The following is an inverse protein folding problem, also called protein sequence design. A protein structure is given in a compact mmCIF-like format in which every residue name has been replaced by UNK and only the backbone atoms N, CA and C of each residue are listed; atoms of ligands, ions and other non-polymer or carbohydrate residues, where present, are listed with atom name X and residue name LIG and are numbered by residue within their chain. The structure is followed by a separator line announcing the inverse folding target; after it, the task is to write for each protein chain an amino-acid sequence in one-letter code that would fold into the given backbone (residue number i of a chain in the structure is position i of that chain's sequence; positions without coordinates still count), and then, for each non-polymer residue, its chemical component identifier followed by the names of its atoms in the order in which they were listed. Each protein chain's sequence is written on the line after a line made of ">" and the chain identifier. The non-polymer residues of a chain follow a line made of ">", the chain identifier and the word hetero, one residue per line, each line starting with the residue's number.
data_IF_706202116061
#
_entry.id   IF_706202116061
#
_cell.length_a   1.000
_cell.length_b   1.000
_cell.length_c   1.000
_cell.angle_alpha   90.00
_cell.angle_beta   90.00
_cell.angle_gamma   90.00
#
_symmetry.space_group_name_H-M   'P 1'
#
loop_
_entity.id
_entity.type
_entity.pdbx_description
1 polymer ?
#
# COMPACT_ATOMS: atom_id res chain seq x y z
N UNK A 1 -7.41 25.13 -4.73
CA UNK A 1 -6.27 25.26 -4.39
C UNK A 1 -5.79 26.11 -6.15
N UNK A 2 -5.16 27.28 -5.86
CA UNK A 2 -5.30 28.81 -6.70
C UNK A 2 -4.40 28.46 -7.88
N UNK A 3 -4.13 28.75 -9.09
CA UNK A 3 -3.08 28.33 -10.25
C UNK A 3 -1.66 28.79 -9.47
N UNK A 4 -1.19 29.77 -8.25
CA UNK A 4 -0.05 30.28 -7.91
C UNK A 4 0.46 29.38 -7.08
N UNK A 5 -0.67 29.00 -6.11
CA UNK A 5 -0.47 27.81 -5.19
C UNK A 5 -0.16 26.31 -6.05
N UNK A 6 -0.89 26.06 -7.01
CA UNK A 6 -0.10 24.78 -7.98
C UNK A 6 1.45 25.12 -8.43
N UNK A 7 1.45 25.96 -8.61
CA UNK A 7 2.85 26.53 -9.36
C UNK A 7 3.52 26.33 -8.41
N UNK A 8 4.03 26.79 -7.08
CA UNK A 8 4.92 26.61 -5.76
C UNK A 8 4.97 25.32 -5.63
N UNK A 9 3.45 24.40 -5.20
CA UNK A 9 3.76 23.16 -5.28
C UNK A 9 4.34 22.06 -6.33
N UNK A 10 4.41 22.41 -7.21
CA UNK A 10 4.92 21.88 -8.41
C UNK A 10 6.22 22.09 -8.21
N UNK A 11 6.91 22.96 -8.35
CA UNK A 11 8.37 23.57 -8.05
C UNK A 11 8.76 22.56 -7.18
N UNK A 12 8.33 22.81 -5.91
CA UNK A 12 8.88 22.37 -4.60
C UNK A 12 8.97 20.76 -4.88
N UNK A 13 7.79 19.80 -5.82
CA UNK A 13 7.85 18.62 -6.14
C UNK A 13 8.82 18.12 -6.87
N UNK A 14 9.23 18.81 -8.07
CA UNK A 14 10.59 18.94 -8.82
C UNK A 14 11.77 18.91 -8.06
N UNK A 15 11.93 19.98 -7.31
CA UNK A 15 13.15 19.60 -6.04
C UNK A 15 13.07 18.88 -5.51
N UNK A 16 12.10 18.24 -4.80
CA UNK A 16 12.28 17.00 -3.83
C UNK A 16 12.29 16.00 -4.74
N UNK A 17 11.70 15.93 -5.17
CA UNK A 17 11.76 14.52 -6.41
C UNK A 17 13.77 14.44 -6.67
N UNK A 18 14.39 15.43 -7.32
CA UNK A 18 15.63 15.49 -7.21
C UNK A 18 16.74 15.30 -6.33
N UNK A 19 16.22 15.03 -4.90
CA UNK A 19 17.00 15.23 -4.01
C UNK A 19 16.42 13.53 -3.44
N UNK A 20 15.50 13.21 -3.11
CA UNK A 20 14.99 12.23 -2.87
C UNK A 20 15.28 10.92 -4.21
N UNK A 21 14.61 11.28 -5.26
CA UNK A 21 15.46 10.23 -6.17
C UNK A 21 14.30 9.28 -6.50
N UNK A 22 14.45 8.28 -7.68
CA UNK A 22 13.71 7.98 -8.56
C UNK A 22 12.54 6.80 -7.40
N UNK A 23 12.91 6.30 -6.29
CA UNK A 23 11.93 5.32 -5.75
C UNK A 23 11.47 6.29 -4.69
N UNK A 24 11.21 7.47 -4.55
CA UNK A 24 9.83 8.05 -4.09
C UNK A 24 8.98 8.68 -5.29
N UNK A 25 7.77 9.17 -4.92
CA UNK A 25 6.86 9.27 -6.38
C UNK A 25 5.70 10.86 -5.27
N UNK A 26 5.77 11.56 -5.63
CA UNK A 26 5.75 12.91 -5.28
C UNK A 26 4.02 13.45 -5.54
N UNK A 27 3.03 13.29 -5.05
CA UNK A 27 1.86 13.51 -5.92
C UNK A 27 1.71 15.26 -4.62
N UNK A 28 1.03 15.54 -5.77
CA UNK A 28 0.21 17.28 -5.37
C UNK A 28 -1.17 17.03 -5.69
N UNK A 29 -2.33 16.96 -4.78
CA UNK A 29 -4.07 16.91 -5.20
C UNK A 29 -4.83 17.95 -4.65
N UNK A 30 -5.91 18.34 -4.76
CA UNK A 30 -6.85 19.21 -4.10
C UNK A 30 -8.08 18.26 -4.00
N UNK A 31 -9.17 18.39 -3.39
CA UNK A 31 -10.18 17.57 -2.45
C UNK A 31 -10.76 16.89 -3.37
N UNK A 32 -10.74 16.63 -4.60
CA UNK A 32 -10.91 16.20 -5.81
C UNK A 32 -10.35 15.10 -6.32
N UNK A 33 -9.05 15.67 -7.07
CA UNK A 33 -7.94 14.92 -8.05
C UNK A 33 -6.88 15.08 -7.99
N UNK A 34 -6.08 14.51 -8.04
CA UNK A 34 -4.61 14.44 -8.47
C UNK A 34 -4.05 15.84 -9.93
N UNK A 35 -3.91 16.99 -9.50
CA UNK A 35 -3.30 17.92 -9.92
C UNK A 35 -2.02 18.04 -10.57
N UNK A 36 -1.12 17.22 -9.88
CA UNK A 36 0.44 17.23 -10.10
C UNK A 36 1.23 15.56 -9.77
N UNK A 37 1.70 15.18 -10.53
CA UNK A 37 2.85 13.84 -10.30
C UNK A 37 3.81 13.43 -10.89
N UNK A 38 5.20 12.94 -9.83
CA UNK A 38 6.20 12.77 -10.50
C UNK A 38 6.28 11.41 -9.59
N UNK A 39 6.69 10.48 -10.76
CA UNK A 39 7.36 8.98 -10.75
C UNK A 39 6.20 8.07 -10.11
N UNK A 40 4.70 8.60 -11.11
CA UNK A 40 3.54 7.79 -11.03
C UNK A 40 3.75 6.30 -10.88
N UNK A 41 4.46 6.07 -11.74
CA UNK A 41 4.59 4.52 -12.08
C UNK A 41 4.57 4.11 -10.40
N UNK A 42 5.61 3.98 -9.38
CA UNK A 42 5.57 3.59 -8.26
C UNK A 42 3.89 3.05 -8.09
N UNK A 43 2.67 4.18 -7.70
CA UNK A 43 1.93 3.83 -7.58
C UNK A 43 0.39 3.36 -8.86
N UNK A 44 1.39 3.20 -9.88
CA UNK A 44 0.03 3.32 -11.15
C UNK A 44 -0.64 4.83 -11.08
N UNK A 45 -0.41 5.75 -10.83
CA UNK A 45 -1.56 6.77 -10.82
C UNK A 45 -0.54 7.76 -11.63
N UNK A 46 -1.98 8.62 -12.17
CA UNK A 46 -1.76 9.80 -13.31
C UNK A 46 -2.40 11.39 -12.57
N UNK A 47 -1.74 12.35 -13.31
CA UNK A 47 -2.88 13.72 -12.95
C UNK A 47 -4.17 13.34 -14.12
N UNK A 48 -5.19 14.23 -13.06
CA UNK A 48 -6.61 14.18 -13.08
C UNK A 48 -6.99 12.82 -12.18
N UNK A 49 -6.62 11.97 -11.91
CA UNK A 49 -7.21 10.52 -11.28
C UNK A 49 -7.82 11.21 -10.15
N UNK A 50 -8.82 10.27 -10.04
CA UNK A 50 -9.29 11.07 -8.36
C UNK A 50 -8.81 10.86 -7.47
N UNK A 51 -9.09 10.92 -6.33
CA UNK A 51 -8.30 11.28 -5.18
C UNK A 51 -8.74 9.76 -4.38
N UNK A 52 -7.89 8.56 -3.58
CA UNK A 52 -7.77 7.25 -3.84
C UNK A 52 -8.92 7.63 -2.02
N UNK A 53 -9.48 6.48 -1.52
CA UNK A 53 -9.93 5.86 -0.37
C UNK A 53 -9.14 6.54 0.75
N UNK A 54 -7.41 6.03 0.80
CA UNK A 54 -7.02 6.84 1.67
C UNK A 54 -6.41 8.18 1.46
N UNK A 55 -6.08 8.69 0.56
CA UNK A 55 -6.15 10.11 0.20
C UNK A 55 -7.05 10.92 1.18
N UNK A 56 -8.61 10.08 0.80
CA UNK A 56 -9.83 10.78 1.30
C UNK A 56 -9.60 10.85 3.34
N UNK A 57 -9.48 9.41 3.56
CA UNK A 57 -9.25 9.19 4.90
C UNK A 57 -8.44 10.21 5.83
N UNK A 58 -7.03 10.14 5.09
CA UNK A 58 -6.37 11.23 5.45
C UNK A 58 -6.59 12.69 5.54
N UNK A 59 -7.27 12.91 4.51
CA UNK A 59 -7.63 14.20 4.26
C UNK A 59 -9.20 14.46 6.01
N UNK A 60 -9.66 13.62 6.17
CA UNK A 60 -10.94 13.70 7.20
C UNK A 60 -9.96 13.70 8.81
N UNK A 61 -8.89 13.15 8.82
CA UNK A 61 -7.54 12.74 10.09
C UNK A 61 -7.47 14.51 10.41
N UNK A 62 -7.03 15.22 9.01
CA UNK A 62 -6.38 16.65 9.28
C UNK A 62 -7.86 17.15 9.73
N UNK A 63 -9.11 16.99 9.00
CA UNK A 63 -10.23 18.10 9.89
C UNK A 63 -10.46 17.68 10.72
N UNK A 64 -10.15 16.55 11.87
CA UNK A 64 -10.61 16.17 12.49
C UNK A 64 -9.65 16.62 14.31
N UNK A 65 -8.29 16.40 13.41
CA UNK A 65 -7.04 16.70 14.73
C UNK A 65 -6.49 18.03 14.49
N UNK A 66 -6.90 18.66 13.19
CA UNK A 66 -6.27 19.48 13.18
C UNK A 66 -4.98 20.00 12.28
N UNK A 67 -3.94 18.72 12.55
CA UNK A 67 -2.56 18.23 12.19
C UNK A 67 -1.87 19.33 10.54
N UNK A 68 -0.53 19.38 10.73
CA UNK A 68 -0.38 20.16 9.46
C UNK A 68 0.55 19.10 8.75
N UNK A 69 0.79 18.00 8.93
CA UNK A 69 1.37 16.66 8.26
C UNK A 69 0.90 15.43 9.14
N UNK A 70 0.63 14.11 8.32
CA UNK A 70 0.39 12.55 8.77
C UNK A 70 2.01 11.82 8.46
N UNK A 71 2.77 11.68 8.95
CA UNK A 71 4.19 10.95 8.31
C UNK A 71 4.26 9.74 8.44
N UNK A 72 4.72 9.03 7.88
CA UNK A 72 5.12 7.61 7.84
C UNK A 72 4.27 6.27 7.99
N UNK A 73 3.19 6.73 7.36
CA UNK A 73 1.89 5.61 7.28
C UNK A 73 2.11 4.46 6.42
N UNK A 74 1.46 3.53 6.27
CA UNK A 74 1.07 2.58 5.12
C UNK A 74 0.20 2.80 4.03
N UNK A 75 -0.35 2.42 2.99
CA UNK A 75 -0.95 2.55 2.15
C UNK A 75 -0.64 1.85 1.05
N UNK A 76 -1.89 1.19 0.67
CA UNK A 76 -1.61 0.17 -0.61
C UNK A 76 -2.25 1.04 -2.19
N UNK A 77 -0.83 1.25 -3.11
CA UNK A 77 -1.50 1.67 -4.16
C UNK A 77 -2.07 0.89 -5.40
N UNK A 78 -2.59 1.80 -6.51
CA UNK A 78 -3.43 1.38 -7.32
C UNK A 78 -3.40 0.28 -7.97
N UNK A 79 -2.04 -0.15 -8.02
CA UNK A 79 -0.98 -1.50 -8.55
C UNK A 79 -1.17 -2.27 -7.64
N UNK A 80 -1.67 -2.13 -6.29
CA UNK A 80 -1.24 -3.17 -5.22
C UNK A 80 0.16 -3.31 -4.74
N UNK A 81 0.52 -2.30 -4.44
CA UNK A 81 2.39 -1.94 -3.43
C UNK A 81 1.67 -1.56 -2.68
N UNK A 82 2.48 -2.12 -1.43
CA UNK A 82 2.32 -1.60 -0.06
C UNK A 82 3.22 -0.42 -0.35
N UNK A 83 3.47 1.12 0.27
CA UNK A 83 4.40 1.86 0.41
C UNK A 83 4.30 2.75 1.59
N UNK A 84 5.24 3.23 2.20
CA UNK A 84 5.40 4.52 3.03
C UNK A 84 5.21 5.79 2.38
N UNK A 85 4.30 6.39 3.22
CA UNK A 85 3.53 7.56 2.44
C UNK A 85 3.55 8.78 3.57
N UNK A 86 4.02 9.79 3.48
CA UNK A 86 3.05 10.72 4.33
C UNK A 86 3.00 12.03 3.46
N UNK A 87 2.18 13.22 4.38
CA UNK A 87 1.16 13.65 3.51
C UNK A 87 1.21 14.93 4.23
N UNK A 88 1.77 16.11 3.89
CA UNK A 88 1.69 17.53 3.87
C UNK A 88 -0.07 18.14 3.27
N UNK A 89 -0.42 18.64 4.36
CA UNK A 89 -1.57 19.50 4.59
C UNK A 89 -2.03 20.75 3.93
N UNK A 90 -2.16 20.79 2.33
CA UNK A 90 -1.89 22.40 1.77
C UNK A 90 -3.39 23.17 2.60
N UNK A 91 -3.43 23.93 3.10
CA UNK A 91 -4.17 25.20 3.54
C UNK A 91 -4.11 26.32 3.16
N UNK A 92 -6.16 26.73 3.44
CA UNK A 92 -5.68 28.40 3.10
C UNK A 92 -5.33 28.86 4.72
N UNK A 93 -5.62 30.53 4.27
CA UNK A 93 -5.09 30.89 5.39
C UNK A 93 -6.39 31.60 6.73
N UNK A 94 -7.26 30.90 6.34
CA UNK A 94 -8.37 30.34 7.25
C UNK A 94 -8.30 28.75 8.23
N UNK A 95 -7.38 28.00 7.74
CA UNK A 95 -6.72 27.26 8.05
C UNK A 95 -7.59 25.59 7.49
N UNK A 96 -8.48 26.02 6.57
CA UNK A 96 -9.35 25.12 6.07
C UNK A 96 -8.16 24.35 4.99
N UNK A 97 -8.48 22.84 5.00
CA UNK A 97 -7.45 22.05 3.86
C UNK A 97 -8.43 22.59 2.38
N UNK A 98 -7.47 22.86 1.82
CA UNK A 98 -7.51 22.71 0.06
C UNK A 98 -7.36 21.35 -0.54
N UNK A 99 -6.01 20.00 -0.07
CA UNK A 99 -5.49 19.35 -0.85
C UNK A 99 -4.10 19.00 0.05
N UNK A 100 -3.59 17.92 -0.50
CA UNK A 100 -1.94 18.05 0.51
C UNK A 100 -0.86 17.30 -1.00
N UNK A 101 0.35 17.37 -0.58
CA UNK A 101 1.48 16.68 -0.55
C UNK A 101 1.81 15.52 -0.54
N UNK A 102 1.75 14.49 -1.17
CA UNK A 102 2.41 13.27 -0.82
C UNK A 102 3.60 12.80 -1.31
N UNK A 103 4.09 12.27 -0.37
CA UNK A 103 5.50 11.60 -0.49
C UNK A 103 5.34 9.89 -0.25
N UNK A 104 5.74 9.31 -1.28
CA UNK A 104 5.67 8.22 -1.31
C UNK A 104 6.39 6.90 -1.64
N UNK A 105 7.27 6.36 -0.70
CA UNK A 105 8.53 5.81 -0.79
C UNK A 105 8.59 4.10 -1.12
N UNK A 106 8.50 3.85 -2.47
CA UNK A 106 8.86 2.15 -3.29
C UNK A 106 9.83 1.46 -2.42
N UNK A 107 9.66 0.68 -1.15
CA UNK A 107 10.65 -0.01 -0.18
C UNK A 107 10.86 -1.51 -0.84
N UNK A 108 10.14 -1.49 -1.97
CA UNK A 108 10.39 -3.19 -2.33
C UNK A 108 11.52 -3.61 -2.77
N UNK A 109 12.73 -2.55 -3.33
CA UNK A 109 14.00 -2.63 -4.03
C UNK A 109 14.86 -3.18 -2.82
N UNK A 110 14.70 -2.13 -2.01
CA UNK A 110 15.44 -2.56 -0.51
C UNK A 110 15.58 -3.88 -0.06
N UNK A 111 14.02 -4.46 0.33
CA UNK A 111 13.65 -5.73 0.46
C UNK A 111 14.49 -7.03 -0.10
N UNK A 112 14.69 -6.59 -1.59
CA UNK A 112 15.04 -7.69 -2.66
C UNK A 112 16.63 -7.57 -2.29
N UNK A 113 17.07 -6.14 -2.06
CA UNK A 113 18.57 -6.27 -1.72
C UNK A 113 18.86 -7.02 -0.63
N UNK A 114 18.00 -7.06 0.60
CA UNK A 114 18.31 -7.34 1.66
C UNK A 114 18.42 -8.96 1.48
N UNK A 115 17.34 -9.94 1.04
CA UNK A 115 17.00 -11.27 0.64
C UNK A 115 18.09 -11.89 -0.02
N UNK A 116 19.03 -10.90 -1.13
CA UNK A 116 19.80 -11.48 -1.75
C UNK A 116 21.28 -11.32 -0.86
N UNK A 117 21.20 -10.17 0.13
CA UNK A 117 22.40 -9.97 0.78
C UNK A 117 22.62 -11.52 1.76
N UNK A 118 21.03 -11.67 2.45
CA UNK A 118 20.91 -12.92 3.55
C UNK A 118 21.38 -14.07 2.89
N UNK A 119 21.01 -14.38 1.30
CA UNK A 119 20.83 -15.55 0.53
C UNK A 119 22.93 -15.85 0.38
N UNK A 120 23.15 -14.81 0.42
CA UNK A 120 24.86 -14.49 0.19
C UNK A 120 25.71 -14.72 1.74
N UNK A 121 24.99 -14.32 2.79
CA UNK A 121 25.75 -15.08 3.79
C UNK A 121 24.95 -16.01 4.58
N UNK A 122 24.49 -16.29 4.11
CA UNK A 122 23.23 -17.80 4.92
C UNK A 122 23.36 -19.10 3.38
N UNK A 123 24.26 -19.21 2.42
CA UNK A 123 23.90 -20.29 1.75
C UNK A 123 23.24 -21.57 2.04
N UNK A 124 23.30 -22.11 3.12
CA UNK A 124 22.83 -23.51 4.03
C UNK A 124 21.40 -22.85 4.03
N UNK A 125 21.04 -22.13 3.80
CA UNK A 125 19.29 -21.72 4.21
C UNK A 125 19.30 -21.98 5.37
N UNK A 126 20.19 -21.84 6.87
CA UNK A 126 20.11 -21.84 7.72
C UNK A 126 19.25 -20.58 8.11
N UNK A 127 19.11 -19.95 7.90
CA UNK A 127 18.10 -18.29 7.90
C UNK A 127 17.06 -18.65 7.12
N UNK A 128 15.70 -18.49 7.61
CA UNK A 128 14.40 -18.47 6.77
C UNK A 128 14.61 -17.33 6.23
N UNK A 129 14.30 -16.89 4.96
CA UNK A 129 14.18 -15.67 4.15
C UNK A 129 13.10 -15.36 4.42
N UNK A 130 12.57 -15.48 5.55
CA UNK A 130 11.27 -14.59 6.48
C UNK A 130 11.89 -13.98 7.73
N UNK A 131 12.71 -12.63 7.13
CA UNK A 131 13.18 -11.31 8.57
C UNK A 131 11.90 -10.74 8.14
N UNK A 132 10.60 -10.76 8.40
CA UNK A 132 9.45 -9.80 8.78
C UNK A 132 10.13 -8.57 9.61
N UNK A 133 10.42 -7.50 8.73
CA UNK A 133 11.10 -6.57 9.97
C UNK A 133 9.23 -5.74 10.66
N UNK A 134 8.89 -6.31 11.66
CA UNK A 134 7.73 -5.60 12.65
C UNK A 134 8.28 -4.78 12.75
N UNK A 135 7.62 -3.62 11.33
CA UNK A 135 7.27 -2.07 11.74
C UNK A 135 6.25 -1.94 12.90
N UNK A 136 6.84 -1.58 14.14
CA UNK A 136 6.20 -1.13 14.74
C UNK A 136 5.51 -0.10 14.23
N UNK A 137 4.24 0.60 13.78
CA UNK A 137 3.66 1.77 14.05
C UNK A 137 2.95 2.03 15.08
N UNK A 138 3.17 3.65 15.34
CA UNK A 138 1.62 4.01 16.17
C UNK A 138 0.57 3.48 15.89
N UNK A 139 0.14 3.63 16.55
CA UNK A 139 -1.47 3.02 17.03
C UNK A 139 -2.64 3.39 15.90
N UNK A 140 -2.07 4.24 14.57
CA UNK A 140 -2.64 4.42 13.54
C UNK A 140 -3.57 3.73 12.55
N UNK A 141 -4.25 2.90 12.87
CA UNK A 141 -4.36 1.28 12.66
C UNK A 141 -5.50 1.12 12.30
N UNK A 142 -6.21 2.48 12.86
CA UNK A 142 -7.62 2.38 12.45
C UNK A 142 -7.86 2.67 10.89
N UNK A 143 -7.45 4.11 10.25
CA UNK A 143 -7.22 3.99 8.33
C UNK A 143 -6.55 2.84 7.43
N UNK A 144 -5.95 2.13 7.70
CA UNK A 144 -5.27 0.76 7.36
C UNK A 144 -6.59 -0.18 7.35
N UNK A 145 -7.51 -0.83 8.50
CA UNK A 145 -8.44 -1.28 8.55
C UNK A 145 -9.35 -1.25 7.33
N UNK A 146 -9.84 0.10 7.44
CA UNK A 146 -11.21 0.23 6.56
C UNK A 146 -10.80 0.34 5.08
N UNK A 147 -9.36 1.11 4.72
CA UNK A 147 -9.33 0.35 3.31
C UNK A 147 -8.11 -0.72 3.04
N UNK A 148 -8.02 -1.56 4.03
CA UNK A 148 -7.85 -2.89 3.25
C UNK A 148 -9.12 -3.52 2.92
N UNK A 149 -10.02 -3.44 3.90
CA UNK A 149 -11.42 -4.02 3.54
C UNK A 149 -12.03 -3.72 2.03
N UNK A 150 -12.04 -2.15 1.53
CA UNK A 150 -12.71 -1.57 0.52
C UNK A 150 -11.42 -2.80 -0.72
N UNK A 151 -10.20 -2.08 -0.49
CA UNK A 151 -9.20 -2.99 -1.47
C UNK A 151 -9.21 -4.12 -1.49
N UNK A 152 -9.09 -4.91 -0.57
CA UNK A 152 -9.42 -6.71 -0.98
C UNK A 152 -10.71 -6.67 -1.71
N UNK A 153 -11.99 -6.24 -1.26
CA UNK A 153 -13.05 -6.19 -1.89
C UNK A 153 -12.95 -5.57 -3.53
N UNK A 154 -12.11 -4.94 -3.86
CA UNK A 154 -11.41 -4.04 -5.12
C UNK A 154 -11.00 -5.30 -5.77
N UNK A 155 -10.03 -5.98 -5.34
CA UNK A 155 -9.65 -7.06 -5.55
C UNK A 155 -10.26 -8.44 -6.15
N UNK A 156 -11.20 -8.69 -4.94
CA UNK A 156 -12.14 -9.72 -4.75
C UNK A 156 -12.84 -9.87 -6.00
N UNK A 157 -13.60 -8.53 -6.23
CA UNK A 157 -14.35 -7.98 -7.40
C UNK A 157 -13.24 -8.41 -8.94
N UNK A 158 -12.54 -8.31 -8.95
CA UNK A 158 -11.43 -8.16 -9.89
C UNK A 158 -11.00 -8.96 -10.45
N UNK A 159 -10.94 -10.39 -9.54
CA UNK A 159 -10.30 -11.77 -9.56
C UNK A 159 -11.55 -12.71 -10.08
N UNK A 160 -13.04 -12.21 -9.83
CA UNK A 160 -13.75 -13.11 -9.51
C UNK A 160 -15.51 -12.43 -9.67
N UNK A 161 -15.53 -11.65 -10.84
CA UNK A 161 -16.81 -11.15 -11.17
C UNK A 161 -17.81 -11.39 -11.15
N UNK A 162 -18.07 -12.95 -10.77
CA UNK A 162 -19.70 -13.43 -11.07
C UNK A 162 -19.53 -14.45 -10.10
N UNK A 163 -18.69 -14.63 -8.95
CA UNK A 163 -19.37 -15.31 -7.71
C UNK A 163 -19.50 -14.89 -6.67
N UNK A 164 -20.59 -15.13 -6.12
CA UNK A 164 -21.05 -15.02 -4.39
C UNK A 164 -19.34 -15.84 -3.40
N UNK A 165 -18.67 -15.18 -3.12
CA UNK A 165 -17.72 -15.51 -1.60
C UNK A 165 -18.05 -16.42 -0.70
N UNK A 166 -19.36 -16.68 -0.60
CA UNK A 166 -19.98 -17.73 0.45
C UNK A 166 -19.91 -19.54 -0.64
N UNK A 167 -19.58 -19.50 -1.68
CA UNK A 167 -19.52 -20.61 -2.20
C UNK A 167 -18.56 -21.03 -3.37
N UNK A 168 -17.54 -20.28 -2.66
CA UNK A 168 -15.82 -20.59 -2.91
C UNK A 168 -15.50 -21.65 -3.16
N UNK A 169 -14.73 -22.69 -3.59
CA UNK A 169 -14.24 -24.15 -3.17
C UNK A 169 -12.69 -23.96 -2.49
N UNK A 170 -12.16 -25.05 -2.57
CA UNK A 170 -10.88 -24.75 -1.75
C UNK A 170 -10.11 -24.30 -2.70
N UNK A 171 -9.69 -24.89 -4.04
CA UNK A 171 -9.11 -24.28 -5.11
C UNK A 171 -9.20 -22.47 -5.59
N UNK A 172 -10.03 -22.28 -5.58
CA UNK A 172 -10.32 -20.88 -5.52
C UNK A 172 -10.20 -19.79 -4.54
N UNK A 173 -10.28 -20.43 -3.41
CA UNK A 173 -9.93 -19.45 -2.23
C UNK A 173 -8.11 -19.73 -2.42
N UNK A 174 -7.72 -20.45 -2.62
CA UNK A 174 -6.16 -20.85 -2.23
C UNK A 174 -5.59 -20.06 -3.36
N UNK A 175 -6.30 -19.88 -4.68
CA UNK A 175 -5.94 -19.08 -5.90
C UNK A 175 -6.16 -17.53 -5.67
N UNK A 176 -7.09 -16.95 -4.71
CA UNK A 176 -7.36 -15.50 -4.51
C UNK A 176 -6.07 -15.60 -3.57
N UNK A 177 -6.38 -16.58 -2.59
CA UNK A 177 -4.73 -15.94 -1.27
C UNK A 177 -3.47 -16.10 -1.89
N UNK A 178 -3.27 -16.12 -2.64
CA UNK A 178 -2.01 -16.41 -3.61
C UNK A 178 -1.79 -15.13 -4.26
N UNK A 179 -2.91 -14.71 -5.11
CA UNK A 179 -2.56 -13.52 -5.59
C UNK A 179 -2.70 -12.28 -4.57
N UNK A 180 -3.45 -12.19 -3.38
CA UNK A 180 -3.17 -11.59 -2.80
C UNK A 180 -1.91 -11.57 -2.22
N UNK A 181 -1.35 -12.51 -1.51
CA UNK A 181 0.00 -12.97 -1.06
C UNK A 181 0.89 -12.22 -2.04
N UNK A 182 0.67 -12.30 -3.33
CA UNK A 182 1.65 -12.04 -4.62
C UNK A 182 1.84 -10.42 -4.47
N UNK A 183 0.84 -9.75 -3.95
CA UNK A 183 0.79 -8.20 -3.67
C UNK A 183 0.92 -7.82 -2.03
N UNK A 184 1.25 -9.06 -1.47
CA UNK A 184 1.62 -8.34 -0.38
C UNK A 184 1.00 -8.10 0.85
N UNK A 185 -0.26 -8.35 0.07
CA UNK A 185 -1.48 -7.45 1.35
C UNK A 185 -1.20 -8.34 2.43
N UNK A 186 -0.90 -9.62 2.91
CA UNK A 186 -0.90 -10.32 4.08
C UNK A 186 0.39 -9.81 5.41
N UNK A 187 1.00 -8.68 4.87
CA UNK A 187 2.27 -8.33 5.16
C UNK A 187 1.63 -6.96 6.43
N UNK A 188 0.43 -6.92 5.99
CA UNK A 188 -0.73 -5.73 6.58
C UNK A 188 -1.13 -6.63 7.94
N UNK A 189 -0.79 -5.87 9.17
CA UNK A 189 -1.58 -6.54 9.81
C UNK A 189 -3.38 -6.52 10.24
N UNK A 190 -3.90 -7.39 10.58
CA UNK A 190 -5.10 -7.43 10.69
C UNK A 190 -5.71 -7.86 9.21
N UNK A 191 -4.78 -8.34 8.69
CA UNK A 191 -5.02 -8.70 6.90
C UNK A 191 -5.66 -9.91 6.94
N UNK A 192 -5.19 -11.06 7.54
CA UNK A 192 -5.15 -12.41 7.58
C UNK A 192 -6.85 -12.35 8.31
N UNK A 193 -7.62 -11.74 9.18
CA UNK A 193 -8.56 -11.71 9.97
C UNK A 193 -9.68 -11.34 9.11
N UNK A 194 -9.40 -10.09 8.63
CA UNK A 194 -9.91 -9.23 7.05
C UNK A 194 -10.02 -10.37 5.79
N UNK A 195 -9.24 -10.67 5.20
CA UNK A 195 -9.41 -11.95 3.85
C UNK A 195 -10.16 -13.00 4.63
N UNK A 196 -9.97 -13.85 5.80
CA UNK A 196 -10.74 -14.66 6.13
C UNK A 196 -12.04 -14.25 6.21
N UNK A 197 -12.44 -13.31 7.02
CA UNK A 197 -13.95 -12.85 7.29
C UNK A 197 -14.37 -12.86 5.69
N UNK A 198 -13.97 -12.56 5.07
CA UNK A 198 -14.55 -12.28 3.38
C UNK A 198 -14.71 -13.41 2.64
N UNK A 199 -13.88 -14.02 2.75
CA UNK A 199 -13.41 -15.86 2.26
C UNK A 199 -14.35 -17.03 2.97
N UNK A 200 -14.99 -16.66 3.97
CA UNK A 200 -15.81 -17.34 5.05
C UNK A 200 -14.45 -18.56 5.50
N UNK A 201 -13.67 -18.08 6.00
CA UNK A 201 -12.46 -19.05 6.01
C UNK A 201 -12.32 -18.55 7.98
N UNK A 202 -12.12 -19.98 8.85
CA UNK A 202 -11.15 -19.49 9.78
C UNK A 202 -9.94 -18.99 9.81
N UNK A 203 -9.58 -18.49 11.44
CA UNK A 203 -8.03 -18.51 11.12
C UNK A 203 -6.77 -19.25 10.88
N UNK A 204 -7.51 -20.56 11.60
CA UNK A 204 -6.46 -21.59 11.28
C UNK A 204 -6.25 -22.03 9.72
N UNK A 205 -7.57 -22.01 9.07
CA UNK A 205 -7.75 -22.07 6.96
C UNK A 205 -6.88 -21.34 6.66
N UNK A 206 -6.94 -19.83 7.21
CA UNK A 206 -6.24 -19.07 6.60
C UNK A 206 -4.69 -19.05 6.74
N UNK A 207 -4.29 -19.76 8.35
CA UNK A 207 -3.06 -19.62 8.31
C UNK A 207 -2.40 -21.15 6.91
N UNK A 208 -2.74 -22.23 7.53
CA UNK A 208 -2.67 -23.03 6.55
C UNK A 208 -2.66 -23.16 5.00
N UNK A 209 -3.77 -21.64 4.28
CA UNK A 209 -3.09 -21.78 2.91
C UNK A 209 -2.32 -20.52 2.50
N UNK A 210 -2.18 -19.97 3.57
CA UNK A 210 -0.73 -18.82 3.67
C UNK A 210 0.75 -20.03 3.78
N UNK A 211 0.80 -20.83 4.36
CA UNK A 211 1.85 -22.03 4.17
C UNK A 211 1.92 -22.51 2.93
N UNK A 212 1.14 -22.89 2.73
CA UNK A 212 0.78 -23.64 1.15
C UNK A 212 1.38 -22.32 -0.11
N UNK A 213 1.00 -21.70 0.50
CA UNK A 213 1.49 -20.83 -0.85
C UNK A 213 2.57 -19.91 -0.68
N UNK A 214 3.52 -19.83 0.67
CA UNK A 214 4.71 -19.68 0.61
C UNK A 214 5.45 -20.80 0.43
N UNK A 215 5.53 -22.42 0.53
CA UNK A 215 5.67 -23.59 -0.06
C UNK A 215 5.91 -23.57 -1.58
N UNK A 216 4.86 -23.04 -2.28
CA UNK A 216 5.12 -22.98 -3.57
C UNK A 216 5.80 -22.01 -4.32
N UNK A 217 6.02 -20.79 -3.41
CA UNK A 217 6.72 -19.82 -4.23
C UNK A 217 8.27 -20.35 -4.16
N UNK A 218 8.31 -21.24 -2.84
CA UNK A 218 9.76 -21.59 -2.68
C UNK A 218 10.02 -23.20 -3.56
N UNK A 219 9.79 -23.63 -3.91
CA UNK A 219 9.73 -25.11 -5.41
C UNK A 219 9.80 -24.02 -6.19
N UNK A 220 9.33 -23.12 -7.13
CA UNK A 220 9.79 -22.54 -7.97
C UNK A 220 10.99 -21.70 -8.24
N UNK A 221 11.69 -21.35 -7.16
CA UNK A 221 12.73 -20.61 -6.75
C UNK A 221 14.17 -20.97 -7.20
N UNK A 222 13.68 -22.45 -7.09
CA UNK A 222 15.08 -23.95 -7.33
C UNK A 222 15.12 -24.28 -8.57
N UNK A 223 14.29 -24.09 -9.72
CA UNK A 223 14.69 -24.24 -11.15
C UNK A 223 14.95 -23.29 -11.85
N UNK A 224 16.01 -22.10 -11.13
CA UNK A 224 16.49 -21.38 -12.26
C UNK A 224 18.00 -21.10 -11.58
#
# INVERSE_FOLDING_TARGET
>A
MNEQDLKRYRDLSDFLGSVLGPDYEIIVYDLKQILYILNGDISGRKNGDPLSPTMKSILQIEESAKEKWQANYRALSANGKILRCSTFFIKDESGKALGGLNINFDDNRYKELSNLIFSLCHPDHYVSKNISIEIKGNDEQTIFSENISNTIDEILHRINKSLHFSKLSHSEKLDIIRQLYQKGIFSMKGSVKTVGNRLSCSPASMYRYLELVKKEKLSFGSRT
#
